data_IF_268378515033
#
_entry.id   IF_268378515033
#
_cell.length_a   1.000
_cell.length_b   1.000
_cell.length_c   1.000
_cell.angle_alpha   90.00
_cell.angle_beta   90.00
_cell.angle_gamma   90.00
#
_symmetry.space_group_name_H-M   'P 1'
#
loop_
_entity.id
_entity.type
_entity.pdbx_description
1 polymer ?
#
# COMPACT_ATOMS: atom_id res chain seq x y z
N UNK A 1 16.92 -11.16 5.20
CA UNK A 1 17.29 -11.66 6.76
C UNK A 1 18.23 -12.38 7.02
N UNK A 2 18.53 -13.91 6.19
CA UNK A 2 19.59 -14.38 6.34
C UNK A 2 21.11 -13.65 5.66
N UNK A 3 21.41 -12.82 4.36
CA UNK A 3 22.27 -12.44 4.35
C UNK A 3 22.79 -11.00 5.18
N UNK A 4 22.24 -10.97 5.76
CA UNK A 4 22.29 -9.81 7.32
C UNK A 4 22.24 -10.62 8.69
N UNK A 5 22.17 -12.34 8.73
CA UNK A 5 22.00 -12.60 9.89
C UNK A 5 21.09 -12.42 11.01
N UNK A 6 20.07 -11.82 10.22
CA UNK A 6 18.41 -11.37 11.13
C UNK A 6 17.67 -12.97 11.33
N UNK A 7 17.61 -13.28 12.70
CA UNK A 7 17.00 -14.35 13.06
C UNK A 7 15.22 -14.18 13.12
N UNK A 8 14.99 -13.06 13.59
CA UNK A 8 13.24 -12.86 13.63
C UNK A 8 13.25 -11.33 13.63
N UNK A 9 11.95 -10.58 12.80
CA UNK A 9 12.30 -9.33 12.92
C UNK A 9 10.42 -8.59 13.63
N UNK A 10 10.00 -7.68 14.18
CA UNK A 10 8.97 -7.06 13.80
C UNK A 10 8.81 -6.55 12.87
N UNK A 11 7.46 -6.35 12.01
CA UNK A 11 7.82 -6.13 11.36
C UNK A 11 6.75 -4.59 10.48
N UNK A 12 6.81 -3.27 10.43
CA UNK A 12 6.11 -1.93 10.36
C UNK A 12 5.73 -1.64 8.53
N UNK A 13 4.49 -2.06 8.27
CA UNK A 13 4.40 -1.57 6.89
C UNK A 13 3.07 -1.02 6.94
N UNK A 14 3.38 -0.24 5.62
CA UNK A 14 2.02 0.71 5.14
C UNK A 14 1.63 -0.07 3.67
N UNK A 15 0.30 0.04 3.21
CA UNK A 15 -0.49 -0.31 2.01
C UNK A 15 0.13 -1.43 1.71
N UNK A 16 0.94 -1.26 -0.13
CA UNK A 16 1.50 -2.38 -0.60
C UNK A 16 2.42 -2.49 0.37
N UNK A 17 2.75 -1.75 1.28
CA UNK A 17 4.41 -2.79 2.23
C UNK A 17 3.34 -4.00 3.13
N UNK A 18 2.30 -3.37 3.06
CA UNK A 18 1.23 -4.39 4.24
C UNK A 18 1.09 -5.57 3.43
N UNK A 19 0.76 -5.87 2.25
CA UNK A 19 0.87 -7.29 1.50
C UNK A 19 2.28 -7.80 1.65
N UNK A 20 2.97 -7.50 1.28
CA UNK A 20 4.49 -7.89 1.40
C UNK A 20 4.97 -8.33 2.80
N UNK A 21 4.31 -7.34 4.12
CA UNK A 21 4.85 -8.22 5.18
C UNK A 21 3.96 -9.32 5.69
N UNK A 22 2.17 -9.01 4.77
CA UNK A 22 1.54 -10.67 5.24
C UNK A 22 2.24 -11.63 4.51
N UNK A 23 2.44 -11.91 3.19
CA UNK A 23 3.10 -12.66 2.41
C UNK A 23 4.48 -13.29 2.99
N UNK A 24 5.33 -12.34 3.56
CA UNK A 24 6.38 -12.67 4.22
C UNK A 24 6.31 -13.42 4.76
N UNK A 25 5.34 -13.32 6.16
CA UNK A 25 4.72 -14.07 7.24
C UNK A 25 4.62 -15.18 6.93
N UNK A 26 3.85 -15.39 6.22
CA UNK A 26 3.11 -16.69 5.39
C UNK A 26 3.89 -17.07 5.15
N UNK A 27 4.92 -17.09 4.53
CA UNK A 27 6.04 -18.06 4.04
C UNK A 27 7.00 -18.21 4.83
N UNK A 28 7.17 -17.19 6.21
CA UNK A 28 8.13 -17.88 6.45
C UNK A 28 7.66 -17.01 8.18
N UNK A 29 6.84 -18.61 8.70
CA UNK A 29 6.38 -17.85 10.12
C UNK A 29 7.69 -17.77 11.21
N UNK A 30 8.36 -18.51 11.19
CA UNK A 30 9.87 -18.15 12.45
C UNK A 30 10.34 -17.40 11.99
N UNK A 31 10.23 -16.46 11.06
CA UNK A 31 11.13 -15.12 11.15
C UNK A 31 9.83 -13.97 11.40
N UNK A 32 9.89 -14.26 11.82
CA UNK A 32 8.78 -12.65 12.50
C UNK A 32 8.01 -12.20 13.59
N UNK A 33 8.10 -11.77 14.62
CA UNK A 33 7.58 -11.80 15.91
C UNK A 33 6.02 -11.21 15.75
N UNK A 34 6.05 -10.17 15.01
CA UNK A 34 4.37 -8.98 15.31
C UNK A 34 4.35 -8.53 14.04
N UNK A 35 3.65 -8.29 13.61
CA UNK A 35 3.24 -7.08 12.54
C UNK A 35 2.39 -5.73 12.86
N UNK A 36 2.90 -4.79 12.48
CA UNK A 36 2.25 -3.64 12.38
C UNK A 36 2.02 -3.19 11.28
N UNK A 37 0.55 -3.14 10.91
CA UNK A 37 0.39 -2.69 9.38
C UNK A 37 -0.51 -1.61 9.33
N UNK A 38 0.03 -0.47 8.60
CA UNK A 38 -0.73 1.15 8.67
C UNK A 38 -1.69 0.72 7.49
N UNK A 39 -3.00 0.87 7.22
CA UNK A 39 -3.63 0.69 6.09
C UNK A 39 -3.17 -0.47 5.13
N UNK A 40 -3.13 -1.37 5.10
CA UNK A 40 -2.55 -2.86 4.33
C UNK A 40 -3.68 -3.54 3.29
N UNK A 41 -2.70 -3.20 2.15
CA UNK A 41 -2.87 -3.84 0.96
C UNK A 41 -2.89 -5.89 1.54
N UNK A 42 -4.07 -6.36 0.96
CA UNK A 42 -4.12 -7.99 0.90
C UNK A 42 -3.81 -8.76 -0.24
N UNK A 43 -3.11 -9.43 -0.62
CA UNK A 43 -2.69 -10.54 -1.62
C UNK A 43 -4.13 -11.36 -1.99
N UNK A 44 -5.21 -11.40 -3.00
CA UNK A 44 -6.07 -11.88 -3.36
C UNK A 44 -7.55 -10.64 -3.03
N UNK A 45 -7.16 -9.88 -2.38
CA UNK A 45 -8.09 -8.54 -2.20
C UNK A 45 -8.72 -7.98 -3.78
N UNK A 46 -9.98 -8.26 -3.80
CA UNK A 46 -10.81 -7.48 -4.91
C UNK A 46 -10.72 -6.07 -4.95
N UNK A 47 -9.93 -5.20 -5.19
CA UNK A 47 -10.67 -3.82 -5.14
C UNK A 47 -11.51 -3.44 -5.33
N UNK A 48 -12.18 -2.15 -5.07
CA UNK A 48 -13.48 -1.63 -4.93
C UNK A 48 -13.59 -1.39 -6.14
N UNK A 49 -15.31 -0.77 -6.86
CA UNK A 49 -15.00 0.38 -7.81
C UNK A 49 -14.19 1.85 -7.49
N UNK A 50 -14.46 2.00 -6.85
CA UNK A 50 -13.72 3.27 -6.35
C UNK A 50 -12.28 2.78 -6.59
N UNK A 51 -11.38 1.83 -6.38
CA UNK A 51 -10.05 1.54 -6.42
C UNK A 51 -9.83 1.52 -8.14
N UNK A 52 -10.30 0.47 -8.90
CA UNK A 52 -10.54 0.37 -10.08
C UNK A 52 -10.42 1.60 -10.78
N UNK A 53 -11.15 2.29 -10.65
CA UNK A 53 -11.35 3.81 -11.39
C UNK A 53 -10.19 4.51 -11.30
N UNK A 54 -10.11 4.59 -9.99
CA UNK A 54 -8.47 5.24 -9.58
C UNK A 54 -7.42 4.71 -10.29
N UNK A 55 -7.25 3.35 -10.63
CA UNK A 55 -6.62 2.40 -11.49
C UNK A 55 -6.35 3.06 -12.76
N UNK A 56 -7.53 3.44 -13.61
CA UNK A 56 -8.12 3.29 -14.66
C UNK A 56 -7.45 4.97 -15.14
N UNK A 57 -7.65 5.96 -14.28
CA UNK A 57 -7.94 7.23 -14.16
C UNK A 57 -6.39 7.46 -14.29
N UNK A 58 -5.48 6.92 -12.75
CA UNK A 58 -3.92 6.98 -12.80
C UNK A 58 -2.98 6.55 -14.43
N UNK A 59 -3.77 4.88 -15.21
CA UNK A 59 -3.05 4.98 -16.33
C UNK A 59 -3.19 5.30 -17.28
N UNK A 60 -4.50 5.99 -17.53
CA UNK A 60 -4.85 6.89 -18.73
C UNK A 60 -4.10 7.86 -18.73
N UNK A 61 -3.60 8.83 -17.33
CA UNK A 61 -2.80 9.96 -17.25
C UNK A 61 -1.58 9.95 -17.63
N UNK A 62 -0.87 8.48 -17.37
CA UNK A 62 0.61 8.17 -17.30
C UNK A 62 0.80 7.88 -19.45
N UNK A 63 -0.32 7.28 -19.60
CA UNK A 63 0.06 6.99 -21.20
C UNK A 63 -0.23 8.39 -21.66
N UNK A 64 -0.87 9.05 -21.42
CA UNK A 64 -1.48 11.03 -22.12
C UNK A 64 0.38 11.41 -21.50
N UNK A 65 0.86 10.88 -20.75
CA UNK A 65 2.01 11.77 -20.47
C UNK A 65 1.67 12.94 -19.50
N UNK A 66 0.90 12.79 -18.74
CA UNK A 66 0.16 13.54 -17.91
C UNK A 66 0.61 13.75 -16.27
N UNK A 67 2.23 14.14 -16.13
CA UNK A 67 2.28 13.24 -14.96
C UNK A 67 2.22 14.29 -13.90
N UNK A 68 1.99 15.94 -14.33
CA UNK A 68 1.33 16.65 -12.83
C UNK A 68 0.42 16.04 -12.53
N UNK A 69 -0.75 15.81 -13.46
CA UNK A 69 -2.41 15.62 -13.21
C UNK A 69 -2.18 13.82 -12.58
N UNK A 70 -1.42 13.55 -12.71
CA UNK A 70 -1.00 11.77 -12.05
C UNK A 70 -0.56 12.56 -10.67
N UNK A 71 0.32 13.34 -10.17
CA UNK A 71 0.48 13.44 -8.94
C UNK A 71 -0.58 14.01 -8.38
N UNK A 72 -1.50 15.47 -8.83
CA UNK A 72 -2.46 15.66 -7.70
C UNK A 72 -3.63 14.91 -8.07
N UNK A 73 -4.27 13.32 -9.00
CA UNK A 73 -4.80 12.56 -8.69
C UNK A 73 -4.38 11.93 -7.44
N UNK A 74 -3.15 11.40 -7.41
CA UNK A 74 -2.23 10.63 -6.13
C UNK A 74 -2.78 11.97 -5.27
N UNK A 75 -2.58 13.19 -4.81
CA UNK A 75 -3.09 13.99 -3.68
C UNK A 75 -4.27 13.45 -3.32
N UNK A 76 -4.90 14.13 -4.08
CA UNK A 76 -6.74 14.15 -4.38
C UNK A 76 -6.96 12.61 -3.76
N UNK A 77 -6.86 11.64 -4.00
CA UNK A 77 -6.85 10.31 -3.91
C UNK A 77 -6.66 9.68 -2.53
N UNK A 78 -5.39 10.33 -2.07
CA UNK A 78 -5.03 9.37 -0.69
C UNK A 78 -4.32 10.32 0.46
N UNK A 79 -4.83 11.68 -0.12
CA UNK A 79 -4.91 12.52 1.02
C UNK A 79 -5.81 13.49 1.29
N UNK A 80 -6.18 14.27 0.22
CA UNK A 80 -7.90 15.00 0.47
C UNK A 80 -8.94 13.92 0.67
N UNK A 81 -8.65 13.24 -0.13
CA UNK A 81 -9.61 12.38 -0.38
C UNK A 81 -11.10 13.38 0.30
N UNK A 82 -12.11 12.95 1.35
CA UNK A 82 -13.48 13.47 1.71
C UNK A 82 -12.98 14.48 2.90
N UNK A 83 -11.89 15.27 2.93
CA UNK A 83 -11.37 15.64 3.91
C UNK A 83 -11.62 17.20 3.79
N UNK A 84 -11.96 17.95 4.37
CA UNK A 84 -11.63 19.60 4.27
C UNK A 84 -10.59 20.01 3.86
N UNK A 85 -10.36 20.30 2.81
CA UNK A 85 -8.66 20.88 2.48
C UNK A 85 -8.22 21.92 3.18
N UNK A 86 -8.48 22.85 4.13
CA UNK A 86 -8.52 23.50 4.99
C UNK A 86 -7.92 22.77 6.74
N UNK A 87 -8.41 21.59 6.86
CA UNK A 87 -7.97 20.39 7.73
C UNK A 87 -6.78 19.80 7.40
N UNK A 88 -6.40 19.81 6.21
CA UNK A 88 -4.76 19.84 5.89
C UNK A 88 -3.98 20.57 6.32
N UNK A 89 -2.91 20.35 6.46
CA UNK A 89 -1.73 21.13 6.38
C UNK A 89 -1.45 21.77 5.05
N UNK A 90 -1.35 23.16 5.06
CA UNK A 90 -1.15 23.57 3.24
C UNK A 90 -0.12 23.22 2.68
N UNK A 91 0.96 22.66 3.11
CA UNK A 91 2.26 22.19 2.72
C UNK A 91 2.05 20.90 2.16
N UNK A 92 1.28 20.31 3.12
CA UNK A 92 0.86 18.94 2.52
C UNK A 92 1.05 18.55 0.95
N UNK A 93 -0.07 19.36 0.29
CA UNK A 93 -0.09 19.11 -1.00
C UNK A 93 0.92 19.17 -1.95
N UNK A 94 1.63 20.62 -1.25
CA UNK A 94 2.85 20.28 -2.62
C UNK A 94 4.18 19.15 -2.17
N UNK A 95 4.69 19.27 -0.98
CA UNK A 95 4.86 18.05 -0.21
C UNK A 95 4.94 16.59 -1.21
N UNK A 96 3.40 15.75 -1.11
CA UNK A 96 3.09 14.87 -1.45
C UNK A 96 3.25 14.87 -3.37
N UNK A 97 2.77 16.30 -4.10
CA UNK A 97 2.85 16.40 -5.45
C UNK A 97 4.22 16.25 -6.06
N UNK A 98 5.16 16.88 -5.45
CA UNK A 98 6.86 16.77 -5.17
C UNK A 98 7.45 15.61 -5.12
N UNK A 99 6.81 15.11 -4.01
CA UNK A 99 7.69 13.44 -4.18
C UNK A 99 6.95 12.65 -5.25
N UNK A 100 5.65 12.91 -5.78
CA UNK A 100 5.10 12.16 -6.77
C UNK A 100 5.60 12.03 -8.32
N UNK A 101 6.32 13.75 -8.62
CA UNK A 101 7.12 14.57 -9.33
C UNK A 101 8.57 13.48 -9.80
N UNK A 102 9.08 13.45 -8.64
CA UNK A 102 10.04 12.48 -8.30
C UNK A 102 10.26 11.34 -8.79
N UNK A 103 9.35 10.35 -8.07
CA UNK A 103 9.02 9.38 -8.90
C UNK A 103 8.95 9.34 -10.25
N UNK A 104 7.68 9.88 -10.85
CA UNK A 104 7.32 9.41 -12.07
C UNK A 104 7.91 10.08 -12.98
N UNK A 105 8.81 11.13 -12.78
CA UNK A 105 10.04 11.04 -13.94
C UNK A 105 11.06 10.15 -14.30
N UNK A 106 10.92 9.58 -13.22
CA UNK A 106 12.57 8.73 -12.71
C UNK A 106 12.46 7.36 -14.05
N UNK A 107 13.65 7.24 -14.97
CA UNK A 107 13.31 6.19 -15.80
C UNK A 107 13.24 4.75 -15.42
N UNK A 108 12.57 3.84 -15.84
CA UNK A 108 12.87 2.59 -15.71
C UNK A 108 14.24 2.31 -15.45
N UNK A 109 14.05 1.45 -14.15
CA UNK A 109 15.10 0.67 -13.75
C UNK A 109 15.55 -0.54 -15.24
N UNK A 110 16.97 -0.61 -15.77
CA UNK A 110 17.24 -1.51 -16.78
C UNK A 110 17.49 -2.79 -15.91
N UNK A 111 16.78 -3.41 -15.08
CA UNK A 111 16.77 -4.79 -15.04
C UNK A 111 15.67 -4.25 -14.40
N UNK A 112 14.69 -4.93 -14.89
CA UNK A 112 13.26 -5.01 -14.22
C UNK A 112 13.00 -6.71 -13.43
N UNK A 113 12.39 -6.26 -11.47
CA UNK A 113 12.22 -7.36 -11.60
C UNK A 113 10.67 -8.26 -12.19
N UNK A 114 10.06 -9.04 -12.19
CA UNK A 114 9.30 -9.57 -12.08
C UNK A 114 8.48 -9.94 -11.33
N UNK A 115 7.50 -9.57 -10.62
CA UNK A 115 6.35 -9.89 -9.77
C UNK A 115 5.89 -11.07 -9.98
N UNK A 116 6.87 -11.84 -8.76
CA UNK A 116 5.87 -13.04 -8.54
C UNK A 116 4.56 -13.51 -8.48
N UNK A 117 3.80 -13.85 -8.99
CA UNK A 117 2.35 -14.17 -8.70
C UNK A 117 2.38 -15.40 -7.40
N UNK A 118 2.16 -14.52 -6.19
CA UNK A 118 2.01 -15.30 -5.11
C UNK A 118 0.11 -15.30 -4.78
N UNK A 119 0.28 -16.75 -4.15
CA UNK A 119 -0.95 -17.84 -4.03
C UNK A 119 -1.97 -16.25 -3.37
N UNK A 120 -3.42 -16.64 -3.98
CA UNK A 120 -4.34 -15.26 -2.65
C UNK A 120 -4.44 -15.87 -1.48
N UNK A 121 -3.36 -15.15 -0.42
CA UNK A 121 -3.47 -15.28 0.79
C UNK A 121 -4.41 -15.26 1.61
N UNK A 122 -5.34 -14.21 1.13
CA UNK A 122 -6.70 -14.00 1.91
C UNK A 122 -7.33 -15.13 2.41
N UNK A 123 -6.82 -16.10 1.62
CA UNK A 123 -7.70 -17.29 2.11
C UNK A 123 -6.79 -17.94 3.11
N UNK A 124 -5.47 -17.73 3.56
CA UNK A 124 -4.54 -18.18 4.55
C UNK A 124 -4.20 -17.29 5.79
N UNK A 125 -4.90 -16.30 5.87
CA UNK A 125 -5.41 -15.35 6.97
C UNK A 125 -5.04 -16.28 8.46
N UNK A 126 -5.80 -17.14 8.63
CA UNK A 126 -5.71 -17.80 9.72
C UNK A 126 -4.68 -18.57 10.49
N UNK A 127 -4.01 -18.44 9.32
CA UNK A 127 -2.24 -19.44 10.12
C UNK A 127 -1.49 -18.29 10.59
N UNK A 128 -2.11 -16.62 10.48
CA UNK A 128 -1.38 -15.66 11.63
C UNK A 128 -1.77 -16.42 12.67
N UNK A 129 -0.34 -16.38 13.68
CA UNK A 129 0.10 -16.40 15.06
C UNK A 129 0.41 -15.99 15.85
N UNK A 130 1.00 -14.55 15.17
CA UNK A 130 1.73 -13.86 16.01
C UNK A 130 1.11 -12.53 16.59
N UNK A 131 1.35 -11.77 17.48
CA UNK A 131 0.32 -10.38 17.41
C UNK A 131 0.34 -9.66 16.30
N UNK A 132 -0.86 -8.68 16.15
CA UNK A 132 -0.84 -7.69 14.66
C UNK A 132 -1.72 -6.77 15.27
N UNK A 133 -1.29 -5.76 14.77
CA UNK A 133 -1.63 -4.63 14.99
C UNK A 133 -2.06 -4.07 13.85
N UNK A 134 -3.53 -3.76 13.48
CA UNK A 134 -3.96 -3.05 12.26
C UNK A 134 -4.09 -1.73 12.49
N UNK A 135 -3.88 -0.65 11.71
CA UNK A 135 -3.69 1.10 11.79
C UNK A 135 -4.88 1.72 10.29
N UNK A 136 -5.52 1.89 11.00
CA UNK A 136 -6.27 2.61 9.65
C UNK A 136 -6.89 4.29 10.07
N UNK A 137 -6.51 4.85 8.53
CA UNK A 137 -7.22 6.14 9.00
C UNK A 137 -8.51 6.25 9.08
N UNK A 138 -9.59 7.79 9.38
CA UNK A 138 -10.43 7.64 9.63
C UNK A 138 -11.00 8.02 8.34
N UNK A 139 -10.58 8.65 7.41
CA UNK A 139 -11.00 8.84 5.99
C UNK A 139 -10.06 8.27 4.61
N UNK A 140 -9.45 6.93 5.13
CA UNK A 140 -8.70 6.27 4.18
C UNK A 140 -9.56 5.59 2.76
N UNK A 141 -9.07 5.12 2.09
CA UNK A 141 -10.48 4.13 1.01
C UNK A 141 -11.30 2.99 1.87
N UNK A 142 -12.24 3.22 1.62
CA UNK A 142 -13.17 1.53 2.64
C UNK A 142 -12.52 0.30 2.27
N UNK A 143 -11.63 0.24 1.06
CA UNK A 143 -10.79 -1.07 0.88
C UNK A 143 -10.14 -1.45 2.36
N UNK A 144 -9.50 -0.59 2.52
CA UNK A 144 -8.73 -0.79 4.16
C UNK A 144 -9.74 -1.01 5.22
N UNK A 145 -10.45 -0.25 5.19
CA UNK A 145 -11.56 -0.14 6.15
C UNK A 145 -12.30 -2.31 6.40
N UNK A 146 -12.31 -2.28 5.10
CA UNK A 146 -12.68 -3.87 4.79
C UNK A 146 -11.45 -4.73 4.98
N UNK A 147 -10.41 -4.28 4.52
CA UNK A 147 -8.99 -5.16 4.75
C UNK A 147 -9.04 -5.52 6.28
N UNK A 148 -9.37 -4.59 6.67
CA UNK A 148 -9.19 -4.44 8.20
C UNK A 148 -10.13 -5.68 9.45
N UNK A 149 -11.36 -5.60 8.72
CA UNK A 149 -12.28 -6.33 9.33
C UNK A 149 -12.08 -8.01 9.38
N UNK A 150 -11.38 -8.53 7.69
CA UNK A 150 -10.93 -9.88 8.08
C UNK A 150 -9.97 -10.37 8.41
N UNK A 151 -8.88 -9.49 8.79
CA UNK A 151 -7.82 -9.68 8.96
C UNK A 151 -8.15 -10.17 10.99
N UNK A 152 -9.05 -9.86 11.79
CA UNK A 152 -9.71 -10.17 13.11
C UNK A 152 -10.31 -11.16 13.08
#
# INVERSE_FOLDING_TARGET
>A
LTHLDIKDTHILAASFGGKLAIDFYLENPEKCLSLALLSPALGGWKGSSFLQKYEEDEERLLQEGKIEETAKLNYKTWILRNRDAELINVDVKQLVVDMQMKFLIKPEAKNSCEEIKNEDHILQLKNIRIPVLIINGEYDVEDFHDISEVMI
#
